data_IF_866343197635
#
_entry.id   IF_866343197635
#
_cell.length_a   1.000
_cell.length_b   1.000
_cell.length_c   1.000
_cell.angle_alpha   90.00
_cell.angle_beta   90.00
_cell.angle_gamma   90.00
#
_symmetry.space_group_name_H-M   'P 1'
#
loop_
_entity.id
_entity.type
_entity.pdbx_description
1 polymer ?
#
# COMPACT_ATOMS: atom_id res chain seq x y z
N UNK A 1 -23.80 -3.05 -0.24
CA UNK A 1 -23.43 -2.07 1.09
C UNK A 1 -22.50 -0.78 0.65
N UNK A 2 -22.51 0.16 1.32
CA UNK A 2 -21.35 1.29 1.31
C UNK A 2 -20.00 1.18 1.81
N UNK A 3 -18.79 0.57 1.59
CA UNK A 3 -17.73 0.38 2.35
C UNK A 3 -16.60 1.98 2.06
N UNK A 4 -16.20 1.76 3.34
CA UNK A 4 -15.38 3.45 3.09
C UNK A 4 -13.91 2.73 4.11
N UNK A 5 -13.19 2.85 3.04
CA UNK A 5 -12.03 2.15 3.21
C UNK A 5 -10.93 3.51 4.05
N UNK A 6 -10.05 2.69 5.22
CA UNK A 6 -9.12 3.41 5.99
C UNK A 6 -7.84 3.00 5.11
N UNK A 7 -6.72 4.15 4.90
CA UNK A 7 -5.17 3.89 4.21
C UNK A 7 -5.04 2.38 4.91
N UNK A 8 -5.13 2.47 6.23
CA UNK A 8 -3.86 1.24 6.71
C UNK A 8 -4.92 -0.13 5.74
N UNK A 9 -6.07 -0.31 5.68
CA UNK A 9 -6.46 -1.31 5.00
C UNK A 9 -6.07 -1.56 3.93
N UNK A 10 -6.26 -0.61 2.87
CA UNK A 10 -5.42 -0.76 1.50
C UNK A 10 -3.84 -0.68 1.32
N UNK A 11 -3.17 -0.36 2.48
CA UNK A 11 -1.68 -0.27 2.70
C UNK A 11 -1.25 -1.92 2.95
N UNK A 12 -2.32 -2.69 3.88
CA UNK A 12 -1.99 -3.72 4.00
C UNK A 12 -2.48 -5.02 3.01
N UNK A 13 -3.69 -4.57 2.58
CA UNK A 13 -4.28 -5.25 0.95
C UNK A 13 -2.91 -5.01 -0.13
N UNK A 14 -2.17 -4.24 -0.21
CA UNK A 14 -0.91 -3.98 -1.43
C UNK A 14 0.55 -4.57 -0.83
N UNK A 15 0.24 -4.75 0.61
CA UNK A 15 1.59 -5.43 0.89
C UNK A 15 1.37 -6.84 1.52
N UNK A 16 0.43 -7.30 0.25
CA UNK A 16 0.12 -8.77 0.98
C UNK A 16 -0.13 -9.39 2.95
N UNK A 17 -0.69 -8.33 3.31
CA UNK A 17 -0.68 -8.32 4.78
C UNK A 17 -1.51 -8.90 5.40
N UNK A 18 -1.74 -9.72 6.49
CA UNK A 18 -3.14 -10.31 7.21
C UNK A 18 -4.10 -9.44 7.04
N UNK A 19 -5.32 -9.54 6.40
CA UNK A 19 -6.46 -9.48 6.10
C UNK A 19 -6.90 -9.08 4.97
N UNK A 20 -5.71 -8.98 4.21
CA UNK A 20 -5.55 -8.59 2.37
C UNK A 20 -7.06 -9.42 1.47
N UNK A 21 -7.08 -10.88 1.85
CA UNK A 21 -8.20 -11.80 1.61
C UNK A 21 -9.50 -10.70 1.71
N UNK A 22 -9.50 -10.16 3.07
CA UNK A 22 -11.17 -9.69 3.07
C UNK A 22 -10.97 -8.70 2.58
N UNK A 23 -9.83 -8.06 2.33
CA UNK A 23 -10.62 -6.36 1.45
C UNK A 23 -10.41 -6.62 -0.01
N UNK A 24 -9.65 -7.98 -0.72
CA UNK A 24 -10.06 -8.21 -1.78
C UNK A 24 -11.44 -9.00 -1.78
N UNK A 25 -12.05 -9.72 -1.08
CA UNK A 25 -13.61 -10.41 -1.05
C UNK A 25 -14.41 -9.11 -0.98
N UNK A 26 -14.52 -7.92 -0.13
CA UNK A 26 -15.30 -6.90 -0.33
C UNK A 26 -14.89 -5.95 -1.35
N UNK A 27 -14.14 -5.69 -2.33
CA UNK A 27 -13.62 -4.82 -3.21
C UNK A 27 -14.60 -5.62 -4.68
N UNK A 28 -14.30 -7.02 -4.58
CA UNK A 28 -14.98 -8.03 -5.78
C UNK A 28 -17.01 -7.88 -5.30
N UNK A 29 -17.23 -8.13 -4.21
CA UNK A 29 -18.75 -7.94 -3.93
C UNK A 29 -19.56 -7.04 -3.32
N UNK A 30 -18.62 -5.89 -2.83
CA UNK A 30 -19.64 -4.77 -2.85
C UNK A 30 -19.98 -3.72 -4.03
N UNK A 31 -20.80 -3.17 -4.08
CA UNK A 31 -21.25 -2.60 -5.19
C UNK A 31 -20.41 -1.06 -5.18
N UNK A 32 -20.02 -0.64 -4.32
CA UNK A 32 -19.56 0.09 -3.79
C UNK A 32 -18.45 1.10 -2.54
N UNK A 33 -17.54 1.24 -3.06
CA UNK A 33 -16.05 0.68 -2.03
C UNK A 33 -15.85 2.49 -2.11
N UNK A 34 -15.66 3.20 -1.28
CA UNK A 34 -14.94 4.59 -1.16
C UNK A 34 -13.53 4.89 -0.62
N UNK A 35 -12.80 5.81 -0.90
CA UNK A 35 -11.62 5.92 -0.27
C UNK A 35 -11.44 7.61 0.43
N UNK A 36 -11.63 8.66 1.32
CA UNK A 36 -11.27 9.49 1.31
C UNK A 36 -10.31 10.08 0.52
N UNK A 37 -9.93 11.23 0.46
CA UNK A 37 -8.69 11.78 -0.01
C UNK A 37 -7.58 12.09 0.82
N UNK A 38 -7.91 12.27 1.88
CA UNK A 38 -6.48 11.65 3.19
C UNK A 38 -5.91 10.69 3.25
N UNK A 39 -6.76 9.79 3.08
CA UNK A 39 -6.63 7.78 3.27
C UNK A 39 -5.95 7.90 1.82
N UNK A 40 -6.74 8.19 0.82
CA UNK A 40 -5.69 8.05 -0.50
C UNK A 40 -4.46 8.97 -0.44
N UNK A 41 -4.61 10.22 0.31
CA UNK A 41 -2.95 10.34 0.45
C UNK A 41 -1.92 10.15 0.52
N UNK A 42 -2.62 9.12 2.10
CA UNK A 42 -1.53 8.17 2.51
C UNK A 42 -1.48 6.91 2.29
N UNK A 43 -1.69 6.34 1.47
CA UNK A 43 -1.50 4.99 0.75
C UNK A 43 -0.50 5.48 -0.15
N UNK A 44 -0.80 6.65 -0.92
CA UNK A 44 0.08 6.74 -1.98
C UNK A 44 1.48 7.11 -0.90
N UNK A 45 1.73 7.95 -0.44
CA UNK A 45 2.71 8.43 0.38
C UNK A 45 3.60 7.51 1.15
N UNK A 46 2.92 6.50 1.68
CA UNK A 46 3.52 5.46 1.85
C UNK A 46 4.44 4.08 0.98
N UNK A 47 3.45 3.89 0.36
CA UNK A 47 3.92 3.47 -0.84
C UNK A 47 5.25 3.62 -2.01
N UNK A 48 4.83 5.12 -1.83
CA UNK A 48 5.91 5.67 -2.97
C UNK A 48 7.07 6.10 -2.05
N UNK A 49 7.01 6.42 -1.20
CA UNK A 49 7.98 6.41 0.16
C UNK A 49 8.97 5.05 0.35
N UNK A 50 8.14 4.35 0.24
CA UNK A 50 8.76 2.80 0.77
C UNK A 50 9.66 2.64 -0.51
N UNK A 51 8.81 2.54 -1.62
CA UNK A 51 9.81 2.55 -3.01
C UNK A 51 10.96 3.22 -3.48
N UNK A 52 11.05 4.42 -3.01
CA UNK A 52 12.26 5.60 -2.33
C UNK A 52 13.29 4.65 -1.89
N UNK A 53 12.78 4.89 -0.63
CA UNK A 53 13.65 4.38 0.11
C UNK A 53 14.51 2.67 -0.44
N UNK A 54 13.98 1.46 -0.47
CA UNK A 54 13.92 0.62 -1.32
C UNK A 54 15.32 0.52 -2.59
N UNK A 55 14.77 1.62 -3.17
CA UNK A 55 15.80 1.81 -4.53
C UNK A 55 17.05 2.57 -4.28
N UNK A 56 17.24 3.24 -3.03
CA UNK A 56 18.52 4.12 -2.42
C UNK A 56 19.24 3.33 -1.12
N UNK A 57 18.43 2.49 -1.00
CA UNK A 57 19.51 1.13 -0.28
C UNK A 57 19.96 0.15 -1.23
N UNK A 58 19.52 -0.23 -2.73
CA UNK A 58 19.80 -1.20 -3.32
C UNK A 58 21.15 -0.07 -3.75
N UNK A 59 20.96 0.33 -4.05
CA UNK A 59 22.05 1.76 -5.12
C UNK A 59 23.34 1.94 -3.76
N UNK A 60 23.09 1.93 -2.65
CA UNK A 60 23.90 1.83 -1.35
C UNK A 60 24.59 0.26 -1.56
N UNK A 61 24.31 -0.44 -1.38
CA UNK A 61 24.55 -2.07 -1.36
C UNK A 61 24.99 -2.50 -2.50
N UNK A 62 25.13 -2.00 -3.76
CA UNK A 62 25.48 -2.30 -5.07
C UNK A 62 27.13 -1.52 -4.53
N UNK A 63 27.23 0.00 -4.36
CA UNK A 63 28.56 0.65 -4.24
C UNK A 63 29.33 0.09 -3.15
N UNK A 64 28.56 -0.42 -2.16
CA UNK A 64 29.59 -1.70 -1.14
C UNK A 64 30.30 -2.59 -1.50
N UNK A 65 29.32 -3.15 -2.67
CA UNK A 65 29.64 -4.37 -3.02
C UNK A 65 30.54 -4.16 -4.28
N UNK A 66 31.19 -3.31 -4.51
CA UNK A 66 32.33 -2.76 -5.28
C UNK A 66 33.38 -1.95 -5.27
N UNK A 67 33.49 -1.90 -3.65
CA UNK A 67 34.58 -1.22 -2.64
C UNK A 67 35.82 -2.64 -2.64
#
# INVERSE_FOLDING_TARGET
>A
MAVVFDACAIIAWLRDEPGADMISEIIKNEDCCYLHAINAYEVYHETFYELQVKKKLQVMQLRILNL
#
